data_IF_831923382666
#
_entry.id   IF_831923382666
#
_cell.length_a   1.000
_cell.length_b   1.000
_cell.length_c   1.000
_cell.angle_alpha   90.00
_cell.angle_beta   90.00
_cell.angle_gamma   90.00
#
_symmetry.space_group_name_H-M   'P 1'
#
loop_
_entity.id
_entity.type
_entity.pdbx_description
1 polymer ?
#
# COMPACT_ATOMS: atom_id res chain seq x y z
N UNK A 1 5.98 6.80 -3.61
CA UNK A 1 5.89 7.67 -4.91
C UNK A 1 5.39 9.22 -4.59
N UNK A 2 5.98 10.28 -5.20
CA UNK A 2 5.42 11.70 -4.99
C UNK A 2 3.78 12.32 -5.08
N UNK A 3 3.55 13.32 -4.93
CA UNK A 3 2.00 13.40 -4.60
C UNK A 3 1.26 13.49 -5.94
N UNK A 4 0.49 12.71 -6.38
CA UNK A 4 -0.12 12.94 -7.57
C UNK A 4 -1.86 14.33 -7.40
N UNK A 5 -1.82 14.39 -8.81
CA UNK A 5 -3.10 15.36 -9.09
C UNK A 5 -3.91 15.31 -8.41
N UNK A 6 -4.49 16.10 -7.58
CA UNK A 6 -5.76 15.28 -5.94
C UNK A 6 -6.77 14.90 -7.10
N UNK A 7 -7.37 13.67 -6.10
CA UNK A 7 -8.36 13.34 -6.99
C UNK A 7 -9.44 12.83 -5.86
N UNK A 8 -10.82 13.32 -5.69
CA UNK A 8 -12.06 13.13 -4.70
C UNK A 8 -11.13 13.61 -3.12
N UNK A 9 -10.23 14.39 -3.05
CA UNK A 9 -9.23 14.42 -2.13
C UNK A 9 -8.34 13.63 -1.54
N UNK A 10 -7.71 12.38 -2.17
CA UNK A 10 -6.50 11.71 -2.59
C UNK A 10 -5.86 12.16 -3.30
N UNK A 11 -4.38 12.28 -2.96
CA UNK A 11 -2.82 12.45 -3.71
C UNK A 11 -1.72 11.73 -3.71
N UNK A 12 -1.95 10.27 -2.51
CA UNK A 12 -1.11 9.54 -2.90
C UNK A 12 -1.92 8.20 -2.91
N UNK A 13 -0.94 7.15 -3.85
CA UNK A 13 -1.24 6.00 -4.08
C UNK A 13 -0.75 4.92 -2.93
N UNK A 14 -0.89 4.06 -2.50
CA UNK A 14 -0.03 3.19 -1.65
C UNK A 14 -0.31 1.97 -2.66
N UNK A 15 0.93 1.16 -3.07
CA UNK A 15 1.16 0.53 -3.55
C UNK A 15 2.12 -0.90 -3.12
N UNK A 16 1.65 -1.94 -3.59
CA UNK A 16 2.35 -3.56 -2.52
C UNK A 16 2.24 -4.43 -3.98
N UNK A 17 3.61 -4.62 -3.74
CA UNK A 17 3.69 -5.40 -4.47
C UNK A 17 4.13 -7.26 -4.66
N UNK A 18 3.49 -7.56 -4.84
CA UNK A 18 4.04 -9.22 -4.11
C UNK A 18 5.20 -9.74 -5.16
N UNK A 19 6.37 -10.27 -4.82
CA UNK A 19 7.81 -10.01 -6.00
C UNK A 19 7.84 -11.10 -6.56
N UNK A 20 7.06 -12.57 -6.07
CA UNK A 20 7.18 -13.79 -6.54
C UNK A 20 6.00 -14.12 -7.21
N UNK A 21 4.77 -13.46 -7.40
CA UNK A 21 3.54 -13.92 -7.69
C UNK A 21 3.46 -12.33 -9.00
N UNK A 22 4.05 -11.59 -8.71
CA UNK A 22 4.37 -10.20 -9.42
C UNK A 22 2.35 -9.80 -9.22
N UNK A 23 1.61 -10.16 -8.19
CA UNK A 23 0.52 -9.65 -8.16
C UNK A 23 0.81 -8.17 -6.90
N UNK A 24 -0.31 -7.34 -7.67
CA UNK A 24 -0.34 -5.70 -7.33
C UNK A 24 -1.48 -5.20 -6.29
N UNK A 25 -1.32 -4.43 -5.59
CA UNK A 25 -2.39 -4.49 -4.74
C UNK A 25 -2.44 -2.55 -4.23
N UNK A 26 -3.25 -1.91 -5.13
CA UNK A 26 -3.27 -0.12 -4.75
C UNK A 26 -4.24 0.00 -4.37
N UNK A 27 -4.13 1.27 -3.24
CA UNK A 27 -4.90 2.02 -2.34
C UNK A 27 -5.08 3.30 -2.73
N UNK A 28 -5.38 4.40 -2.69
CA UNK A 28 -5.45 5.46 -2.85
C UNK A 28 -5.55 6.40 -1.33
N UNK A 29 -4.67 7.20 -0.94
CA UNK A 29 -4.66 7.42 0.80
C UNK A 29 -4.59 9.39 0.59
N UNK A 30 -5.20 9.87 1.11
CA UNK A 30 -4.75 11.68 1.11
C UNK A 30 -3.47 11.93 2.14
N UNK A 31 -3.30 11.05 2.25
CA UNK A 31 -1.52 11.53 2.95
C UNK A 31 -0.23 10.82 3.35
N UNK A 32 0.25 10.76 3.54
CA UNK A 32 1.44 9.66 3.46
C UNK A 32 1.34 8.99 5.28
N UNK A 33 0.67 8.70 5.79
CA UNK A 33 0.47 8.51 7.41
C UNK A 33 0.59 7.28 7.40
N UNK A 34 1.92 6.49 8.13
CA UNK A 34 2.22 5.06 8.84
C UNK A 34 0.71 4.69 8.80
N UNK A 35 0.01 5.11 9.46
CA UNK A 35 -1.54 4.35 10.51
C UNK A 35 -2.20 3.36 8.84
N UNK A 36 -2.17 4.54 7.82
CA UNK A 36 -3.04 4.10 6.48
C UNK A 36 -2.30 2.88 6.12
N UNK A 37 -0.87 2.83 5.93
CA UNK A 37 -0.02 1.91 5.45
C UNK A 37 0.29 0.47 6.37
N UNK A 38 -0.34 0.84 7.48
CA UNK A 38 -0.24 -0.58 8.48
C UNK A 38 -2.05 -1.11 8.00
N UNK A 39 -2.74 -0.33 8.05
CA UNK A 39 -3.96 -0.58 8.34
C UNK A 39 -4.35 -1.28 7.14
N UNK A 40 -3.53 -1.15 5.63
CA UNK A 40 -3.96 -1.20 4.90
C UNK A 40 -2.89 -2.96 4.09
N UNK A 41 -1.85 -2.80 5.19
CA UNK A 41 -0.99 -4.25 5.13
C UNK A 41 -1.98 -5.41 5.99
N UNK A 42 -1.87 -5.22 7.06
CA UNK A 42 -3.20 -5.50 7.78
C UNK A 42 -4.41 -5.97 7.16
N UNK A 43 -5.17 -5.15 6.41
CA UNK A 43 -6.82 -5.39 6.34
C UNK A 43 -6.34 -6.13 4.61
N UNK A 44 -5.53 -5.85 3.92
CA UNK A 44 -5.41 -6.48 2.29
C UNK A 44 -4.05 -7.12 2.15
N UNK A 45 -3.29 -7.31 2.74
CA UNK A 45 -2.19 -8.52 3.35
C UNK A 45 -2.87 -9.57 4.21
N UNK A 46 -1.99 -9.24 5.09
CA UNK A 46 -2.29 -10.53 6.02
C UNK A 46 -3.56 -10.95 6.43
N UNK A 47 -4.92 -10.00 6.10
CA UNK A 47 -6.25 -10.76 6.26
C UNK A 47 -6.29 -12.15 4.90
N UNK A 48 -5.74 -11.45 3.48
CA UNK A 48 -6.07 -12.31 2.64
C UNK A 48 -5.35 -13.41 2.15
N UNK A 49 -4.15 -12.74 2.43
CA UNK A 49 -2.56 -13.81 2.06
C UNK A 49 -1.93 -14.22 3.01
N UNK A 50 -2.27 -14.14 4.43
CA UNK A 50 -1.11 -14.69 5.23
C UNK A 50 0.09 -13.33 5.85
N UNK A 51 0.85 -14.04 6.63
CA UNK A 51 2.30 -13.06 6.98
C UNK A 51 3.11 -12.94 5.59
N UNK A 52 3.79 -11.78 5.44
CA UNK A 52 4.91 -12.23 4.71
C UNK A 52 5.91 -12.17 5.41
N UNK A 53 7.03 -12.91 4.51
CA UNK A 53 8.30 -12.91 4.74
C UNK A 53 9.02 -11.88 5.59
N UNK A 54 9.01 -11.08 4.20
CA UNK A 54 9.66 -9.67 4.45
C UNK A 54 8.63 -8.33 3.85
N UNK A 55 8.61 -7.49 4.28
CA UNK A 55 8.27 -6.84 3.56
C UNK A 55 9.21 -5.18 3.40
N UNK A 56 9.76 -4.91 2.13
CA UNK A 56 10.17 -4.16 1.68
C UNK A 56 9.72 -2.26 1.20
N UNK A 57 10.17 -1.55 1.84
CA UNK A 57 9.88 -0.10 1.42
C UNK A 57 11.10 0.68 0.84
N UNK A 58 10.36 1.03 -0.63
CA UNK A 58 11.46 1.71 -1.44
C UNK A 58 12.10 3.06 -1.01
N UNK A 59 12.30 3.48 0.26
CA UNK A 59 12.63 4.84 1.07
C UNK A 59 14.00 4.16 1.81
#
# INVERSE_FOLDING_TARGET
>A
MGPFPVSYGYSYILLAIDYVSKWVEAKATKTNDSKFVVDFVRSNIFCRFGVPKAINNDR
#
